data_IF_453068331320
#
_entry.id   IF_453068331320
#
_cell.length_a   1.000
_cell.length_b   1.000
_cell.length_c   1.000
_cell.angle_alpha   90.00
_cell.angle_beta   90.00
_cell.angle_gamma   90.00
#
_symmetry.space_group_name_H-M   'P 1'
#
loop_
_entity.id
_entity.type
_entity.pdbx_description
1 polymer ?
#
# COMPACT_ATOMS: atom_id res chain seq x y z
N UNK A 1 -24.97 -5.96 14.36
CA UNK A 1 -24.99 -7.58 14.07
C UNK A 1 -24.64 -7.57 12.69
N UNK A 2 -25.37 -6.52 11.67
CA UNK A 2 -24.90 -6.66 9.73
C UNK A 2 -23.87 -5.62 9.91
N UNK A 3 -23.73 -4.59 10.45
CA UNK A 3 -22.39 -4.27 10.42
C UNK A 3 -20.97 -4.75 10.94
N UNK A 4 -20.93 -5.48 11.87
CA UNK A 4 -19.84 -6.24 12.18
C UNK A 4 -19.42 -7.63 11.13
N UNK A 5 -20.32 -8.21 10.64
CA UNK A 5 -20.94 -9.29 9.31
C UNK A 5 -19.59 -8.87 8.33
N UNK A 6 -20.27 -7.47 8.20
CA UNK A 6 -19.66 -6.16 6.76
C UNK A 6 -18.33 -6.12 7.10
N UNK A 7 -17.81 -5.79 7.92
CA UNK A 7 -16.56 -5.35 8.41
C UNK A 7 -15.87 -6.59 8.57
N UNK A 8 -16.11 -7.91 9.10
CA UNK A 8 -15.35 -9.00 8.65
C UNK A 8 -15.34 -9.66 7.14
N UNK A 9 -15.83 -9.48 6.28
CA UNK A 9 -15.96 -9.89 5.10
C UNK A 9 -15.21 -8.58 4.30
N UNK A 10 -14.89 -7.42 4.89
CA UNK A 10 -14.39 -6.36 3.90
C UNK A 10 -12.27 -6.82 4.54
N UNK A 11 -12.91 -7.38 5.60
CA UNK A 11 -11.15 -8.20 6.06
C UNK A 11 -10.51 -9.03 5.92
N UNK A 12 -11.62 -10.21 5.06
CA UNK A 12 -11.25 -11.59 4.65
C UNK A 12 -10.82 -11.08 3.06
N UNK A 13 -11.88 -10.29 2.66
CA UNK A 13 -11.18 -9.95 1.33
C UNK A 13 -9.82 -9.15 0.92
N UNK A 14 -9.74 -8.14 1.94
CA UNK A 14 -8.40 -7.47 1.94
C UNK A 14 -7.39 -8.53 2.10
N UNK A 15 -7.31 -9.15 3.33
CA UNK A 15 -6.32 -10.16 3.39
C UNK A 15 -6.32 -11.82 2.39
N UNK A 16 -7.36 -11.79 1.50
CA UNK A 16 -6.83 -13.06 0.17
C UNK A 16 -5.80 -11.75 -0.96
N UNK A 17 -6.41 -10.49 -0.71
CA UNK A 17 -5.90 -9.75 -1.79
C UNK A 17 -3.89 -9.57 -1.25
N UNK A 18 -3.83 -9.64 0.16
CA UNK A 18 -2.77 -9.53 0.51
C UNK A 18 -1.95 -10.83 0.02
N UNK A 19 -2.40 -11.82 0.39
CA UNK A 19 -1.67 -13.23 0.43
C UNK A 19 -1.48 -13.23 -1.23
N UNK A 20 -2.29 -12.91 -2.00
CA UNK A 20 -2.04 -13.10 -3.82
C UNK A 20 -0.57 -11.90 -3.92
N UNK A 21 -0.79 -10.94 -3.33
CA UNK A 21 0.60 -9.61 -3.64
C UNK A 21 1.90 -10.48 -2.79
N UNK A 22 1.55 -10.85 -1.82
CA UNK A 22 2.68 -11.43 -1.05
C UNK A 22 3.19 -12.76 -1.56
N UNK A 23 2.25 -13.74 -2.24
CA UNK A 23 2.38 -14.77 -3.06
C UNK A 23 2.72 -14.91 -4.37
N UNK A 24 2.90 -13.40 -4.98
CA UNK A 24 3.79 -13.06 -6.31
C UNK A 24 5.16 -12.78 -6.24
N UNK A 25 5.04 -11.74 -4.97
CA UNK A 25 6.54 -11.24 -4.83
C UNK A 25 7.47 -12.62 -4.72
N UNK A 26 7.06 -13.67 -3.54
CA UNK A 26 7.92 -14.88 -3.65
C UNK A 26 8.27 -15.76 -4.34
N UNK A 27 7.31 -15.36 -5.66
CA UNK A 27 7.52 -16.35 -6.94
C UNK A 27 8.74 -15.38 -7.78
N UNK A 28 8.61 -14.14 -7.77
CA UNK A 28 9.46 -13.17 -8.64
C UNK A 28 11.07 -13.63 -7.62
N UNK A 29 11.06 -13.60 -6.82
CA UNK A 29 12.17 -13.66 -5.32
C UNK A 29 13.38 -15.21 -6.20
N UNK A 30 12.08 -16.26 -5.60
CA UNK A 30 12.68 -17.78 -6.23
C UNK A 30 12.96 -17.31 -7.71
N UNK A 31 13.04 -16.82 -8.60
CA UNK A 31 13.80 -17.24 -10.05
C UNK A 31 14.78 -16.46 -10.37
N UNK A 32 15.64 -15.43 -9.37
CA UNK A 32 16.67 -14.50 -9.45
C UNK A 32 17.87 -15.60 -8.42
N UNK A 33 17.63 -16.31 -8.24
CA UNK A 33 18.98 -16.76 -7.41
C UNK A 33 19.21 -18.14 -7.73
N UNK A 34 19.13 -18.62 -9.45
CA UNK A 34 19.60 -19.98 -9.57
C UNK A 34 20.88 -19.67 -10.67
N UNK A 35 21.48 -18.33 -10.98
CA UNK A 35 22.44 -18.28 -11.95
C UNK A 35 23.05 -17.55 -11.87
N UNK A 36 24.38 -18.25 -10.70
CA UNK A 36 25.89 -16.95 -10.42
C UNK A 36 26.42 -18.09 -10.73
N UNK A 37 27.30 -18.19 -11.08
CA UNK A 37 28.83 -18.78 -11.61
C UNK A 37 29.12 -18.73 -12.80
N UNK A 38 30.39 -17.43 -12.89
CA UNK A 38 31.35 -17.64 -14.16
C UNK A 38 31.06 -16.68 -15.25
N UNK A 39 32.21 -15.41 -14.86
CA UNK A 39 33.12 -15.46 -15.67
C UNK A 39 33.79 -13.57 -15.34
N UNK A 40 34.72 -13.83 -15.21
CA UNK A 40 36.23 -13.26 -14.87
C UNK A 40 36.45 -11.82 -15.99
N UNK A 41 36.88 -10.62 -15.66
CA UNK A 41 37.53 -9.61 -15.62
C UNK A 41 37.58 -9.26 -17.51
N UNK A 42 37.22 -8.24 -17.34
CA UNK A 42 38.04 -7.22 -18.34
C UNK A 42 37.58 -5.27 -17.91
N UNK A 43 38.60 -4.65 -17.82
CA UNK A 43 38.17 -3.62 -17.85
C UNK A 43 38.48 -3.08 -18.79
N UNK A 44 37.77 -1.61 -18.96
CA UNK A 44 37.93 -0.04 -20.06
C UNK A 44 36.79 0.63 -19.51
N UNK A 45 37.21 2.08 -19.35
CA UNK A 45 36.61 3.09 -19.03
C UNK A 45 36.46 3.86 -20.17
N UNK A 46 34.94 4.24 -20.41
CA UNK A 46 34.17 5.27 -21.23
C UNK A 46 33.22 6.23 -20.36
N UNK A 47 33.52 6.89 -20.04
CA UNK A 47 32.88 7.98 -19.65
C UNK A 47 31.70 8.52 -20.59
N UNK A 48 30.21 8.15 -20.62
CA UNK A 48 28.99 8.40 -21.09
C UNK A 48 28.34 8.87 -20.10
N UNK A 49 28.37 10.23 -19.98
CA UNK A 49 27.07 10.98 -19.21
C UNK A 49 25.73 10.43 -19.98
N UNK A 50 24.89 9.42 -19.78
CA UNK A 50 22.85 9.24 -19.76
C UNK A 50 22.32 9.80 -18.90
N UNK A 51 22.31 11.01 -19.22
CA UNK A 51 21.39 11.68 -18.47
C UNK A 51 19.48 10.82 -18.78
N UNK A 52 19.50 9.66 -17.85
CA UNK A 52 18.24 9.10 -17.73
C UNK A 52 17.26 10.07 -17.18
N UNK A 53 16.40 10.92 -18.63
CA UNK A 53 15.09 11.06 -18.03
C UNK A 53 14.64 9.84 -17.77
N UNK A 54 14.30 10.49 -16.40
CA UNK A 54 12.90 9.31 -15.87
C UNK A 54 11.42 9.95 -16.35
N UNK A 55 11.52 9.15 -16.75
CA UNK A 55 10.24 9.10 -17.13
C UNK A 55 8.71 8.78 -16.35
N UNK A 56 8.05 9.72 -15.60
CA UNK A 56 7.34 9.04 -14.90
C UNK A 56 6.09 8.36 -15.34
N UNK A 57 5.97 7.40 -15.07
CA UNK A 57 5.29 6.44 -15.48
C UNK A 57 3.59 7.67 -16.45
N UNK A 58 3.27 7.39 -17.34
CA UNK A 58 1.89 8.00 -17.74
C UNK A 58 1.12 7.25 -16.87
N UNK A 59 0.46 8.07 -16.13
CA UNK A 59 -0.65 7.56 -15.03
C UNK A 59 -2.07 7.84 -15.80
N UNK A 60 -2.78 6.22 -15.84
CA UNK A 60 -4.36 6.62 -17.11
C UNK A 60 -4.65 6.97 -15.55
N UNK A 61 -5.83 7.93 -15.67
CA UNK A 61 -6.63 8.43 -14.06
C UNK A 61 -7.68 7.92 -15.16
N UNK A 62 -9.03 7.09 -14.70
CA UNK A 62 -10.40 6.47 -14.85
C UNK A 62 -11.59 7.74 -14.95
N UNK A 63 -11.66 7.36 -16.59
CA UNK A 63 -12.63 8.91 -16.78
C UNK A 63 -14.19 8.18 -16.21
N UNK A 64 -15.20 9.31 -16.12
CA UNK A 64 -16.47 9.01 -15.86
C UNK A 64 -17.20 8.11 -17.32
N UNK A 65 -17.98 7.42 -17.36
CA UNK A 65 -18.57 6.98 -18.58
C UNK A 65 -19.54 7.74 -19.02
N UNK A 66 -19.86 7.80 -20.33
CA UNK A 66 -20.64 7.84 -21.04
C UNK A 66 -22.09 7.45 -20.59
N UNK A 67 -22.31 6.65 -19.89
CA UNK A 67 -23.52 5.99 -19.87
C UNK A 67 -23.22 6.02 -18.01
N UNK A 68 -22.82 6.73 -17.38
CA UNK A 68 -22.46 7.00 -16.10
C UNK A 68 -24.13 6.06 -15.16
N UNK A 69 -24.45 5.85 -14.25
CA UNK A 69 -24.83 5.63 -13.46
C UNK A 69 -25.14 6.29 -11.69
N UNK A 70 -25.79 7.29 -11.86
CA UNK A 70 -25.69 7.83 -10.35
C UNK A 70 -26.65 7.40 -9.60
N UNK A 71 -25.98 6.77 -8.20
CA UNK A 71 -26.41 5.99 -7.35
C UNK A 71 -26.59 6.96 -6.17
N UNK A 72 -26.75 8.70 -6.06
CA UNK A 72 -26.87 9.54 -5.14
C UNK A 72 -28.07 8.74 -4.39
N UNK A 73 -29.55 8.70 -4.95
CA UNK A 73 -30.56 8.50 -4.87
C UNK A 73 -31.06 7.10 -4.16
N UNK A 74 -29.92 5.63 -4.62
CA UNK A 74 -29.80 4.75 -4.54
C UNK A 74 -30.40 3.99 -2.73
N UNK A 75 -31.29 4.03 -2.15
CA UNK A 75 -30.99 3.46 -0.75
C UNK A 75 -30.49 2.32 -0.32
N UNK A 76 -30.04 1.28 -1.66
CA UNK A 76 -29.33 0.37 -1.14
C UNK A 76 -27.66 0.66 -1.02
N UNK A 77 -27.34 1.50 -1.41
CA UNK A 77 -26.26 2.02 -1.12
C UNK A 77 -26.01 2.83 0.06
N UNK A 78 -25.60 2.43 1.02
CA UNK A 78 -25.71 3.27 2.62
C UNK A 78 -24.42 3.66 2.82
N UNK A 79 -23.57 3.62 1.82
CA UNK A 79 -22.33 4.40 1.89
C UNK A 79 -22.67 5.86 1.28
N UNK A 80 -22.05 7.13 2.24
CA UNK A 80 -21.92 8.45 1.66
C UNK A 80 -21.09 8.61 0.25
N UNK A 81 -20.28 7.79 -0.08
CA UNK A 81 -19.30 7.77 -1.21
C UNK A 81 -19.43 6.25 -1.46
N UNK A 82 -19.64 6.18 -2.93
CA UNK A 82 -19.41 5.20 -3.39
C UNK A 82 -18.76 5.25 -5.41
N UNK A 83 -17.81 3.92 -5.54
CA UNK A 83 -17.45 4.32 -7.20
C UNK A 83 -17.47 2.97 -7.27
N UNK A 84 -17.93 2.52 -8.55
CA UNK A 84 -17.61 1.27 -9.58
C UNK A 84 -16.80 1.96 -10.93
N UNK A 85 -15.79 0.99 -10.63
CA UNK A 85 -15.12 1.02 -11.81
C UNK A 85 -14.72 0.00 -12.66
N UNK A 86 -14.38 0.13 -13.63
CA UNK A 86 -14.20 -0.83 -15.49
C UNK A 86 -12.52 -0.59 -15.48
N UNK A 87 -11.95 -1.66 -15.00
CA UNK A 87 -10.11 -1.00 -14.94
C UNK A 87 -9.88 -1.53 -15.78
N UNK A 88 -10.09 -2.42 -16.76
CA UNK A 88 -9.91 -2.96 -18.00
C UNK A 88 -9.54 -1.12 -18.88
N UNK A 89 -11.14 -0.69 -18.67
CA UNK A 89 -11.67 0.18 -19.92
C UNK A 89 -10.41 1.66 -19.07
N UNK A 90 -10.38 1.52 -17.83
CA UNK A 90 -10.59 2.98 -16.68
C UNK A 90 -11.65 3.95 -16.89
N UNK A 91 -12.75 3.25 -16.74
CA UNK A 91 -14.09 4.10 -16.80
C UNK A 91 -14.57 4.11 -15.39
N UNK A 92 -15.19 4.99 -14.69
CA UNK A 92 -15.70 5.03 -13.74
C UNK A 92 -17.40 4.72 -13.93
N UNK A 93 -18.20 4.01 -14.21
CA UNK A 93 -19.22 3.39 -14.62
C UNK A 93 -20.58 3.52 -13.87
N UNK A 94 -20.30 3.53 -12.19
CA UNK A 94 -21.57 3.85 -11.62
C UNK A 94 -20.82 4.32 -10.19
N UNK A 95 -21.38 5.20 -9.40
CA UNK A 95 -21.24 5.54 -8.32
C UNK A 95 -22.41 7.21 -7.60
N UNK A 96 -22.01 7.19 -6.07
CA UNK A 96 -22.64 8.13 -5.09
C UNK A 96 -21.34 9.23 -4.79
N UNK A 97 -21.25 10.25 -5.39
CA UNK A 97 -20.25 10.95 -5.69
C UNK A 97 -18.98 11.15 -5.29
N UNK A 98 -18.73 10.65 -6.79
CA UNK A 98 -17.40 9.29 -6.85
C UNK A 98 -16.18 10.14 -7.55
N UNK A 99 -16.56 11.47 -7.33
CA UNK A 99 -15.38 12.46 -8.23
C UNK A 99 -15.06 13.47 -7.57
N UNK A 100 -15.80 13.86 -5.83
CA UNK A 100 -15.37 14.00 -4.98
C UNK A 100 -14.36 13.77 -3.86
N UNK A 101 -13.72 15.45 -3.26
CA UNK A 101 -12.45 14.84 -2.69
C UNK A 101 -13.42 14.92 -1.26
N UNK A 102 -12.80 13.50 -0.59
CA UNK A 102 -12.95 12.48 0.70
C UNK A 102 -11.83 12.71 1.89
N UNK A 103 -12.02 12.18 2.71
CA UNK A 103 -11.01 11.36 3.79
C UNK A 103 -11.46 10.43 3.82
N UNK A 104 -10.69 9.17 3.06
CA UNK A 104 -10.83 8.13 3.22
C UNK A 104 -10.21 7.13 3.80
N UNK A 105 -10.15 7.68 5.47
CA UNK A 105 -9.69 6.71 6.69
C UNK A 105 -8.41 6.25 6.40
N UNK A 106 -8.70 4.92 6.71
CA UNK A 106 -7.77 3.83 7.29
C UNK A 106 -7.87 3.07 5.41
N UNK A 107 -8.49 3.76 4.34
CA UNK A 107 -8.46 2.92 3.02
C UNK A 107 -7.06 3.26 2.54
N UNK A 108 -6.22 4.98 2.91
CA UNK A 108 -5.07 5.14 2.61
C UNK A 108 -3.89 4.72 2.85
N UNK A 109 -4.34 3.45 3.67
CA UNK A 109 -3.11 1.90 3.92
C UNK A 109 -3.10 1.93 2.73
N UNK A 110 -3.88 1.41 2.10
CA UNK A 110 -3.57 0.87 0.53
C UNK A 110 -2.69 1.18 -0.01
N UNK A 111 -3.44 2.83 0.06
CA UNK A 111 -2.09 3.40 -0.62
C UNK A 111 -0.56 3.37 -0.11
N UNK A 112 -0.33 3.11 1.19
CA UNK A 112 0.91 2.65 1.57
C UNK A 112 1.60 1.63 1.76
N UNK A 113 0.39 1.18 1.39
CA UNK A 113 1.08 -0.64 1.40
C UNK A 113 1.56 -0.95 0.01
N UNK A 114 0.95 0.31 -0.96
CA UNK A 114 1.15 -0.09 -2.83
C UNK A 114 2.49 0.88 -2.70
N UNK A 115 2.96 1.97 -2.04
CA UNK A 115 3.91 2.73 -2.16
C UNK A 115 5.04 1.53 -1.40
N UNK A 116 5.36 1.09 -0.48
CA UNK A 116 6.32 0.22 0.30
C UNK A 116 6.41 -1.34 -0.49
N UNK A 117 5.68 -1.65 -1.14
CA UNK A 117 5.51 -2.58 -2.07
C UNK A 117 6.94 -2.65 -3.04
N UNK A 118 6.24 -1.20 -3.87
CA UNK A 118 7.59 -0.97 -5.15
C UNK A 118 8.99 -0.66 -4.53
N UNK A 119 9.03 -0.24 -3.24
CA UNK A 119 10.34 -0.03 -2.93
C UNK A 119 11.38 -1.21 -1.83
N UNK A 120 10.56 -2.42 -1.80
CA UNK A 120 10.62 -3.21 -1.24
C UNK A 120 12.34 -3.69 -1.00
N UNK A 121 13.16 -3.50 -1.96
CA UNK A 121 14.17 -3.94 -2.60
C UNK A 121 15.02 -2.84 -2.32
N UNK A 122 15.09 -1.65 -1.79
CA UNK A 122 15.61 0.12 -1.70
C UNK A 122 16.00 0.05 -0.12
N UNK A 123 14.36 -0.65 0.64
CA UNK A 123 14.26 -0.11 2.11
C UNK A 123 15.01 -1.47 3.31
N UNK A 124 15.56 -0.63 4.31
CA UNK A 124 15.35 -1.60 5.56
C UNK A 124 14.61 -2.80 5.56
N UNK A 125 15.41 -4.69 5.90
CA UNK A 125 14.27 -5.28 6.45
C UNK A 125 13.57 -5.35 7.97
N UNK A 126 14.12 -4.69 8.65
CA UNK A 126 13.45 -4.54 9.62
C UNK A 126 13.27 -3.32 9.96
N UNK A 127 12.37 -2.81 11.06
CA UNK A 127 12.62 -1.98 12.36
C UNK A 127 12.37 -2.33 13.79
N UNK A 128 12.92 -1.54 14.50
CA UNK A 128 12.61 -1.62 15.52
C UNK A 128 12.07 -0.89 16.84
N UNK A 129 10.76 -0.38 17.07
CA UNK A 129 9.97 -0.05 17.65
C UNK A 129 10.25 1.69 18.69
N UNK A 130 10.20 2.24 18.70
CA UNK A 130 10.50 3.52 19.70
C UNK A 130 9.54 3.52 20.33
N UNK A 131 9.61 4.37 21.54
CA UNK A 131 8.97 4.60 22.92
C UNK A 131 8.07 5.93 22.45
N UNK A 132 8.98 7.28 21.71
CA UNK A 132 7.69 8.25 21.95
C UNK A 132 7.03 7.90 20.33
N UNK A 133 7.18 7.13 19.54
CA UNK A 133 5.92 6.76 18.41
C UNK A 133 4.99 6.20 19.37
N UNK A 134 4.95 4.89 19.52
CA UNK A 134 3.96 3.74 20.39
C UNK A 134 3.41 5.09 21.32
N UNK A 135 3.77 5.91 22.29
CA UNK A 135 3.31 6.35 23.30
C UNK A 135 2.28 7.56 22.46
N UNK A 136 3.02 8.20 21.31
CA UNK A 136 2.30 9.03 20.56
C UNK A 136 1.16 8.82 20.07
N UNK A 137 0.93 6.96 19.58
CA UNK A 137 -0.06 6.89 19.27
C UNK A 137 -0.88 6.32 19.96
N UNK A 138 -0.58 5.91 21.26
CA UNK A 138 -1.62 5.86 22.50
C UNK A 138 -2.33 6.97 22.82
N UNK A 139 -1.55 8.10 22.89
CA UNK A 139 -2.23 9.13 23.27
C UNK A 139 -3.41 9.98 22.36
N UNK A 140 -3.05 9.25 21.07
CA UNK A 140 -3.52 9.42 19.60
C UNK A 140 -5.12 8.81 19.67
N UNK A 141 -5.47 7.48 20.66
CA UNK A 141 -5.79 6.62 20.16
C UNK A 141 -6.15 5.74 18.83
N UNK A 142 -4.64 5.72 18.63
CA UNK A 142 -5.05 5.07 17.10
C UNK A 142 -5.36 3.65 16.88
N UNK A 143 -5.57 3.22 15.61
CA UNK A 143 -5.43 1.62 15.95
C UNK A 143 -3.89 0.90 16.08
N UNK A 144 -3.58 -0.11 16.22
CA UNK A 144 -2.39 -0.10 16.27
C UNK A 144 -2.08 -1.83 16.57
N UNK A 145 -1.28 -2.29 15.75
CA UNK A 145 -0.88 -3.46 15.45
C UNK A 145 -0.41 -3.94 17.55
N UNK A 146 -0.18 -3.39 17.72
CA UNK A 146 0.69 -4.11 19.38
C UNK A 146 1.66 -3.95 19.45
N UNK A 147 2.93 -3.90 19.02
CA UNK A 147 4.45 -3.73 19.23
C UNK A 147 4.59 -3.25 20.28
N UNK A 148 6.12 -3.52 21.05
CA UNK A 148 6.36 -2.98 22.29
C UNK A 148 7.51 -2.66 21.64
N UNK A 149 7.67 -1.26 22.82
CA UNK A 149 8.99 -0.65 22.89
C UNK A 149 10.32 -1.48 22.74
N UNK A 150 11.27 -1.61 21.80
CA UNK A 150 11.84 -2.40 21.46
C UNK A 150 12.05 -3.28 21.25
N UNK A 151 11.10 -4.10 20.29
CA UNK A 151 10.27 -4.99 19.80
C UNK A 151 11.14 -4.78 18.05
N UNK A 152 11.26 -5.80 17.28
CA UNK A 152 11.89 -5.24 15.93
C UNK A 152 10.96 -6.44 15.44
N UNK A 153 9.86 -5.98 14.19
CA UNK A 153 9.53 -6.54 13.40
C UNK A 153 10.15 -6.66 11.61
N UNK A 154 9.97 -7.81 10.91
CA UNK A 154 10.59 -7.39 10.10
C UNK A 154 9.28 -6.54 8.73
N UNK A 155 9.86 -6.08 7.78
CA UNK A 155 8.92 -5.79 6.62
C UNK A 155 7.62 -6.55 6.30
N UNK A 156 7.25 -7.87 6.28
CA UNK A 156 6.26 -8.99 6.15
C UNK A 156 5.52 -8.39 7.02
N UNK A 157 6.10 -8.58 8.69
CA UNK A 157 4.86 -8.38 9.40
C UNK A 157 4.34 -7.54 9.47
N UNK A 158 4.96 -6.02 9.32
CA UNK A 158 5.00 -4.84 9.45
C UNK A 158 3.52 -4.50 8.18
N UNK A 159 3.74 -5.30 6.82
CA UNK A 159 2.41 -5.03 5.70
C UNK A 159 1.43 -6.00 6.38
N UNK A 160 1.28 -6.78 6.83
CA UNK A 160 0.59 -7.73 7.62
C UNK A 160 -0.29 -6.70 9.18
N UNK A 161 0.21 -6.31 9.93
CA UNK A 161 0.21 -5.33 10.88
C UNK A 161 -0.64 -3.93 10.14
N UNK A 162 -0.09 -3.28 8.99
CA UNK A 162 -0.63 -2.10 8.75
C UNK A 162 -1.98 -2.27 8.05
N UNK A 163 -2.33 -3.74 7.60
CA UNK A 163 -4.24 -3.87 7.16
C UNK A 163 -4.81 -4.46 7.90
N UNK A 164 -4.50 -5.51 9.03
CA UNK A 164 -5.17 -6.28 9.07
C UNK A 164 -5.93 -5.69 10.42
N UNK A 165 -5.47 -4.89 11.44
CA UNK A 165 -5.63 -4.46 12.81
C UNK A 165 -5.71 -2.77 12.20
N UNK A 166 -5.58 -2.44 10.91
CA UNK A 166 -4.93 -1.37 10.25
C UNK A 166 -4.09 -0.71 11.39
N UNK A 167 -3.13 -0.79 11.58
CA UNK A 167 -1.84 -0.47 12.23
C UNK A 167 -1.51 0.95 11.95
N UNK A 168 -1.64 1.64 12.57
CA UNK A 168 -1.13 3.46 12.60
C UNK A 168 0.59 3.21 13.02
N UNK A 169 1.14 1.99 14.04
CA UNK A 169 2.51 2.11 14.20
C UNK A 169 3.30 1.34 12.93
N UNK A 170 2.37 0.17 12.48
CA UNK A 170 3.16 -0.35 11.06
C UNK A 170 3.09 0.86 10.16
N UNK A 171 2.13 1.53 9.82
CA UNK A 171 1.77 2.83 8.95
C UNK A 171 3.23 3.52 9.10
N UNK A 172 3.36 4.24 9.64
CA UNK A 172 4.87 4.70 10.37
C UNK A 172 5.71 4.51 10.44
N UNK A 173 6.12 3.27 11.10
CA UNK A 173 7.39 2.35 10.56
C UNK A 173 7.76 2.18 9.20
N UNK A 174 7.14 1.50 8.03
CA UNK A 174 7.13 1.75 6.62
C UNK A 174 7.37 2.54 6.19
N UNK A 175 6.43 3.84 6.58
CA UNK A 175 6.87 5.17 6.01
C UNK A 175 8.53 5.92 6.18
N UNK A 176 8.89 5.40 7.63
CA UNK A 176 10.12 6.04 8.14
C UNK A 176 10.71 5.00 6.91
N UNK A 177 10.89 3.62 7.10
CA UNK A 177 11.57 3.03 6.32
C UNK A 177 11.72 2.74 5.06
N UNK A 178 10.95 3.55 4.24
CA UNK A 178 10.61 3.90 2.93
C UNK A 178 11.33 5.07 2.48
N UNK A 179 11.14 6.57 3.18
CA UNK A 179 11.51 7.41 2.56
C UNK A 179 12.24 8.19 4.04
N UNK A 180 12.43 7.55 5.32
CA UNK A 180 12.85 8.34 6.73
C UNK A 180 12.43 8.99 7.08
N UNK A 181 11.39 9.52 6.42
CA UNK A 181 10.05 9.88 7.49
C UNK A 181 8.68 10.08 7.09
N UNK A 182 7.82 10.35 7.86
CA UNK A 182 6.80 10.50 7.63
C UNK A 182 6.23 11.57 6.54
N UNK A 183 6.94 12.82 6.56
CA UNK A 183 6.74 14.10 6.09
C UNK A 183 6.93 13.22 4.44
N UNK A 184 8.58 12.95 4.41
CA UNK A 184 9.05 12.52 2.99
C UNK A 184 8.38 11.13 2.50
N UNK A 185 7.59 10.24 3.22
CA UNK A 185 6.79 9.48 2.75
C UNK A 185 5.67 10.14 1.88
N UNK A 186 5.20 11.20 2.58
CA UNK A 186 3.52 11.92 2.15
C UNK A 186 3.71 12.33 0.67
#
# INVERSE_FOLDING_TARGET
RIIATAMIMIMVILAVIIINVVSGIRKKTKTVNSDADSVVLQTEAQNESQNEKETKPNLVYSQVASDYQDLSSDTNVASPYAALLDVDNHKIIAGKHATEKIYPASMTKVMTLIVVSEHLDSMPKTYTFEFEMLNRLYIEEASRAGFEVGETADVEDLMYGLILPSGADCAEALAIMTAGSIEGFA
#
